data_IF_291629689966
#
_entry.id   IF_291629689966
#
_cell.length_a   1.000
_cell.length_b   1.000
_cell.length_c   1.000
_cell.angle_alpha   90.00
_cell.angle_beta   90.00
_cell.angle_gamma   90.00
#
_symmetry.space_group_name_H-M   'P 1'
#
loop_
_entity.id
_entity.type
_entity.pdbx_description
1 polymer ?
#
# COMPACT_ATOMS: atom_id res chain seq x y z
N UNK A 1 20.53 -8.16 -6.66
CA UNK A 1 20.29 -6.64 -5.94
C UNK A 1 19.14 -6.25 -6.29
N UNK A 2 18.29 -6.74 -7.15
CA UNK A 2 17.03 -5.86 -8.03
C UNK A 2 15.95 -6.17 -6.62
N UNK A 3 15.96 -7.17 -6.14
CA UNK A 3 14.22 -7.95 -5.29
C UNK A 3 14.95 -6.67 -3.70
N UNK A 4 16.13 -7.01 -3.50
CA UNK A 4 16.27 -5.90 -2.39
C UNK A 4 16.09 -4.47 -2.59
N UNK A 5 16.21 -4.26 -3.65
CA UNK A 5 15.50 -2.57 -3.93
C UNK A 5 14.24 -2.83 -3.91
N UNK A 6 13.66 -3.48 -4.57
CA UNK A 6 12.20 -3.55 -4.74
C UNK A 6 11.41 -4.03 -2.75
N UNK A 7 11.83 -4.77 -2.24
CA UNK A 7 11.73 -4.77 -0.88
C UNK A 7 12.03 -3.59 -0.14
N UNK A 8 13.31 -2.85 -0.06
CA UNK A 8 13.40 -1.56 0.70
C UNK A 8 12.10 -0.50 0.18
N UNK A 9 11.87 -0.23 -1.20
CA UNK A 9 11.38 0.14 -1.59
C UNK A 9 9.94 0.44 -1.10
N UNK A 10 9.41 -0.94 -1.25
CA UNK A 10 7.99 -1.71 -0.89
C UNK A 10 8.27 -1.36 0.69
N UNK A 11 9.11 -1.60 1.60
CA UNK A 11 8.52 -1.24 3.14
C UNK A 11 8.85 0.41 3.60
N UNK A 12 9.54 1.27 2.30
CA UNK A 12 9.74 2.22 3.12
C UNK A 12 8.39 3.31 2.58
N UNK A 13 8.03 2.47 1.20
CA UNK A 13 6.76 3.29 0.73
C UNK A 13 5.27 2.71 1.83
N UNK A 14 5.10 1.56 2.39
CA UNK A 14 4.10 0.97 3.49
C UNK A 14 4.74 1.88 4.65
N UNK A 15 5.35 2.39 5.38
CA UNK A 15 5.94 2.98 6.69
C UNK A 15 5.81 4.83 6.07
N UNK A 16 5.53 5.15 5.03
CA UNK A 16 5.51 6.61 4.30
C UNK A 16 4.29 6.77 3.86
N UNK A 17 3.37 6.02 3.76
CA UNK A 17 2.11 6.31 3.49
C UNK A 17 1.14 6.56 4.51
N UNK A 18 0.32 7.67 4.58
CA UNK A 18 -0.28 7.91 6.32
C UNK A 18 -1.52 7.21 6.05
N UNK A 19 -1.67 6.50 7.13
CA UNK A 19 -3.28 5.79 7.07
C UNK A 19 -4.17 6.88 7.31
N UNK A 20 -4.61 8.20 7.63
CA UNK A 20 -5.40 9.16 7.10
C UNK A 20 -5.73 9.32 5.66
N UNK A 21 -4.80 9.59 4.77
CA UNK A 21 -5.33 9.76 3.59
C UNK A 21 -5.35 8.22 3.06
N UNK A 22 -5.13 7.35 3.27
CA UNK A 22 -5.48 6.15 2.78
C UNK A 22 -7.00 5.84 3.00
N UNK A 23 -7.30 6.61 4.67
CA UNK A 23 -8.62 6.90 4.52
C UNK A 23 -9.97 7.47 3.62
N UNK A 24 -9.03 8.59 3.90
CA UNK A 24 -9.86 9.56 3.07
C UNK A 24 -10.22 9.50 1.16
N UNK A 25 -9.19 8.93 0.94
CA UNK A 25 -9.73 8.43 -0.70
C UNK A 25 -10.45 7.48 -0.76
N UNK A 26 -9.67 6.48 0.01
CA UNK A 26 -10.11 4.80 -0.47
C UNK A 26 -11.11 4.09 0.56
N UNK A 27 -10.68 4.17 1.68
CA UNK A 27 -11.69 3.59 2.96
C UNK A 27 -13.29 4.79 2.72
N UNK A 28 -13.33 5.99 2.78
CA UNK A 28 -14.38 6.58 2.50
C UNK A 28 -15.59 5.97 1.40
N UNK A 29 -14.81 5.52 0.38
CA UNK A 29 -15.67 5.31 -0.41
C UNK A 29 -16.48 3.25 -0.34
N UNK A 30 -15.58 2.39 0.49
CA UNK A 30 -15.59 0.88 1.31
C UNK A 30 -16.80 0.86 2.27
N UNK A 31 -17.70 0.24 1.95
CA UNK A 31 -18.55 -0.16 2.75
C UNK A 31 -18.08 -1.25 3.65
N UNK A 32 -17.71 -1.31 4.77
CA UNK A 32 -17.22 -2.21 5.64
C UNK A 32 -18.08 -3.59 6.37
N UNK A 33 -18.70 -4.46 5.80
CA UNK A 33 -19.72 -4.71 6.49
C UNK A 33 -19.29 -5.79 8.19
N UNK A 34 -20.17 -6.17 8.93
CA UNK A 34 -19.96 -6.71 10.20
C UNK A 34 -20.05 -6.66 11.21
N UNK A 35 -20.73 -7.18 12.48
CA UNK A 35 -20.78 -6.66 13.83
C UNK A 35 -19.52 -5.54 14.41
N UNK A 36 -19.89 -4.33 15.22
CA UNK A 36 -18.73 -3.78 15.35
C UNK A 36 -17.21 -4.66 15.57
N UNK A 37 -17.16 -5.68 16.07
CA UNK A 37 -15.75 -6.47 16.21
C UNK A 37 -14.95 -6.94 14.57
N UNK A 38 -16.18 -7.56 14.04
CA UNK A 38 -16.29 -8.35 12.83
C UNK A 38 -15.92 -6.77 11.63
N UNK A 39 -16.31 -5.52 11.57
CA UNK A 39 -16.31 -4.98 10.67
C UNK A 39 -14.78 -4.22 11.41
N UNK A 40 -14.66 -4.06 12.30
CA UNK A 40 -13.07 -3.54 13.10
C UNK A 40 -11.79 -4.27 12.05
N UNK A 41 -11.84 -5.59 12.41
CA UNK A 41 -11.00 -6.40 11.85
C UNK A 41 -11.07 -6.43 10.30
N UNK A 42 -12.11 -6.23 9.19
CA UNK A 42 -12.50 -6.45 8.34
C UNK A 42 -11.71 -4.90 7.61
N UNK A 43 -11.77 -3.65 8.26
CA UNK A 43 -11.34 -2.49 8.31
C UNK A 43 -10.28 -2.50 8.40
N UNK A 44 -9.46 -3.19 9.32
CA UNK A 44 -7.30 -2.80 9.81
C UNK A 44 -7.46 -3.74 8.24
N UNK A 45 -8.15 -4.91 7.97
CA UNK A 45 -7.65 -5.71 7.17
C UNK A 45 -7.47 -5.23 5.26
N UNK A 46 -8.52 -4.25 5.32
CA UNK A 46 -8.71 -3.70 3.81
C UNK A 46 -7.21 -2.49 3.88
N UNK A 47 -7.37 -1.58 5.15
CA UNK A 47 -6.31 -0.97 5.02
C UNK A 47 -5.06 -1.66 4.77
N UNK A 48 -4.55 -1.99 5.40
CA UNK A 48 -3.64 -3.02 5.34
C UNK A 48 -3.59 -3.42 3.51
N UNK A 49 -4.55 -4.08 3.34
CA UNK A 49 -4.31 -4.24 1.68
C UNK A 49 -3.89 -3.31 0.90
N UNK A 50 -5.37 -2.25 0.86
CA UNK A 50 -5.09 -1.23 0.30
C UNK A 50 -3.63 -0.50 0.37
N UNK A 51 -2.61 -0.29 1.01
CA UNK A 51 -1.45 0.13 1.64
C UNK A 51 -0.60 -0.22 0.93
N UNK A 52 -0.17 -2.03 1.01
CA UNK A 52 0.31 -2.88 0.40
C UNK A 52 0.37 -2.87 -1.07
N UNK A 53 -0.44 -2.85 -1.52
CA UNK A 53 -1.02 -2.56 -3.10
C UNK A 53 -0.45 -1.55 -3.28
N UNK A 54 -0.92 0.02 -2.99
CA UNK A 54 -0.20 0.87 -2.91
C UNK A 54 1.30 0.73 -3.41
N UNK A 55 1.67 0.57 -2.34
CA UNK A 55 3.49 0.39 -1.91
C UNK A 55 3.96 -0.36 -2.99
N UNK A 56 3.19 -1.43 -3.17
CA UNK A 56 3.45 -3.01 -4.60
C UNK A 56 4.07 -1.83 -6.16
N UNK A 57 3.00 -1.19 -6.20
CA UNK A 57 2.94 -0.05 -7.32
C UNK A 57 4.32 0.80 -7.44
N UNK A 58 4.50 1.65 -6.14
CA UNK A 58 5.39 2.38 -5.99
C UNK A 58 6.49 1.93 -6.88
N UNK A 59 6.63 0.27 -5.74
CA UNK A 59 8.11 0.08 -5.43
C UNK A 59 8.39 -0.80 -7.36
N UNK A 60 7.47 -1.40 -7.89
CA UNK A 60 7.36 -1.62 -9.27
C UNK A 60 7.91 -0.36 -10.25
N UNK A 61 6.99 0.74 -10.17
CA UNK A 61 7.38 1.96 -11.05
C UNK A 61 8.85 2.62 -10.49
N UNK A 62 9.28 2.58 -9.77
CA UNK A 62 10.39 3.03 -9.47
C UNK A 62 11.53 1.96 -9.84
N UNK A 63 11.72 0.47 -9.91
CA UNK A 63 11.93 -0.49 -10.79
C UNK A 63 12.25 -0.21 -12.35
N UNK A 64 11.20 -0.07 -12.14
CA UNK A 64 10.56 0.41 -13.88
C UNK A 64 11.49 1.57 -14.47
N UNK A 65 11.40 2.98 -13.61
CA UNK A 65 12.21 3.78 -14.18
C UNK A 65 13.37 3.63 -14.30
N UNK A 66 14.17 2.86 -12.48
CA UNK A 66 15.76 2.59 -12.83
C UNK A 66 15.98 1.82 -14.20
N UNK A 67 14.98 1.16 -14.23
CA UNK A 67 15.73 -0.06 -15.61
C UNK A 67 15.98 0.81 -17.42
N UNK A 68 14.86 2.42 -17.17
CA UNK A 68 14.88 2.90 -18.18
C UNK A 68 16.13 4.37 -17.90
N UNK A 69 16.36 4.27 -16.97
CA UNK A 69 17.36 5.77 -16.90
C UNK A 69 19.05 4.96 -17.22
N UNK A 70 19.14 3.51 -16.87
CA UNK A 70 20.12 2.64 -16.83
C UNK A 70 20.58 2.05 -18.31
N UNK A 71 19.35 2.60 -19.20
CA UNK A 71 19.90 2.36 -20.72
C UNK A 71 20.15 3.62 -21.17
#
# INVERSE_FOLDING_TARGET
>A
MKIILFIVVLIAALLLIPDRWVNDIFMRHISVTGDGEEAMNNYAFTLLLIKTGLAAVIAALVLWGYRLFKR
#
